data_IF_479140971659
#
_entry.id   IF_479140971659
#
_cell.length_a   1.000
_cell.length_b   1.000
_cell.length_c   1.000
_cell.angle_alpha   90.00
_cell.angle_beta   90.00
_cell.angle_gamma   90.00
#
_symmetry.space_group_name_H-M   'P 1'
#
loop_
_entity.id
_entity.type
_entity.pdbx_description
1 polymer ?
#
# COMPACT_ATOMS: atom_id res chain seq x y z
N UNK A 1 -4.32 38.07 -27.09
CA UNK A 1 -5.27 37.13 -27.06
C UNK A 1 -4.91 35.91 -26.21
N UNK A 2 -4.03 35.42 -26.71
CA UNK A 2 -3.56 33.78 -26.50
C UNK A 2 -2.92 33.66 -25.03
N UNK A 3 -2.35 35.04 -24.46
CA UNK A 3 -1.80 34.95 -23.18
C UNK A 3 -2.54 35.02 -21.91
N UNK A 4 -4.02 36.11 -22.30
CA UNK A 4 -4.70 36.23 -21.64
C UNK A 4 -5.61 35.09 -21.59
N UNK A 5 -6.11 34.22 -22.77
CA UNK A 5 -6.92 32.86 -22.36
C UNK A 5 -5.53 32.06 -21.33
N UNK A 6 -4.34 32.06 -21.57
CA UNK A 6 -3.20 30.83 -20.99
C UNK A 6 -3.56 31.20 -19.50
N UNK A 7 -3.20 32.11 -19.49
CA UNK A 7 -3.71 33.33 -17.79
C UNK A 7 -4.88 33.04 -17.10
N UNK A 8 -6.03 33.11 -18.17
CA UNK A 8 -7.70 32.60 -17.63
C UNK A 8 -7.50 31.20 -17.33
N UNK A 9 -6.81 30.43 -18.03
CA UNK A 9 -6.75 28.50 -17.93
C UNK A 9 -6.07 28.50 -16.69
N UNK A 10 -4.86 29.09 -16.71
CA UNK A 10 -3.69 28.87 -15.31
C UNK A 10 -4.62 29.18 -14.08
N UNK A 11 -5.32 30.24 -14.07
CA UNK A 11 -6.77 30.98 -13.10
C UNK A 11 -7.37 30.11 -12.77
N UNK A 12 -7.48 29.48 -13.43
CA UNK A 12 -9.37 28.43 -13.29
C UNK A 12 -8.54 26.74 -12.96
N UNK A 13 -7.30 26.28 -13.31
CA UNK A 13 -6.44 25.58 -12.80
C UNK A 13 -5.24 25.71 -11.92
N UNK A 14 -5.50 26.23 -10.56
CA UNK A 14 -4.40 25.95 -9.74
C UNK A 14 -3.77 24.24 -9.69
N UNK A 15 -2.76 24.28 -10.35
CA UNK A 15 -1.84 22.65 -10.68
C UNK A 15 -0.95 23.12 -9.28
N UNK A 16 -0.78 22.17 -8.48
CA UNK A 16 0.84 21.70 -8.21
C UNK A 16 1.96 21.66 -8.74
N UNK A 17 3.40 22.06 -8.60
CA UNK A 17 4.49 22.66 -8.60
C UNK A 17 5.27 21.72 -8.16
N UNK A 18 6.24 20.75 -8.64
CA UNK A 18 7.44 20.31 -8.62
C UNK A 18 8.26 21.21 -8.11
N UNK A 19 9.35 20.83 -6.95
CA UNK A 19 10.51 21.47 -7.14
C UNK A 19 11.10 21.41 -8.63
N UNK A 20 12.08 22.61 -8.27
CA UNK A 20 13.00 22.56 -9.59
C UNK A 20 14.20 21.85 -9.19
N UNK A 21 14.67 21.62 -7.87
CA UNK A 21 15.94 21.15 -7.57
C UNK A 21 15.71 19.72 -6.75
N UNK A 22 17.09 19.04 -6.55
CA UNK A 22 16.85 17.83 -5.88
C UNK A 22 16.10 17.88 -4.38
N UNK A 23 15.28 17.25 -3.84
CA UNK A 23 15.27 17.33 -2.56
C UNK A 23 15.66 15.81 -1.78
N UNK A 24 16.13 16.39 -0.59
CA UNK A 24 16.01 15.11 0.29
C UNK A 24 15.07 14.53 1.23
N UNK A 25 15.10 13.50 1.80
CA UNK A 25 14.18 12.68 3.02
C UNK A 25 14.11 13.84 4.00
N UNK A 26 15.11 14.48 4.53
CA UNK A 26 14.91 15.59 5.74
C UNK A 26 14.11 16.79 5.48
N UNK A 27 13.68 17.18 4.02
CA UNK A 27 13.48 18.54 3.80
C UNK A 27 11.77 18.25 3.90
N UNK A 28 11.14 16.39 4.05
CA UNK A 28 9.85 16.14 3.92
C UNK A 28 9.21 16.44 5.05
N UNK A 29 8.17 16.85 5.22
CA UNK A 29 6.96 17.17 4.26
C UNK A 29 7.49 18.80 3.16
N UNK A 30 7.11 18.26 2.04
CA UNK A 30 7.40 19.88 1.40
C UNK A 30 5.56 20.20 0.63
N UNK A 31 5.57 21.42 0.47
CA UNK A 31 4.16 22.25 0.35
C UNK A 31 4.55 22.36 -1.47
N UNK A 32 3.24 21.83 -2.28
CA UNK A 32 4.05 21.84 -3.80
C UNK A 32 2.48 22.75 -4.29
N UNK A 33 1.35 22.70 -3.58
CA UNK A 33 0.38 23.34 -4.02
C UNK A 33 -0.38 24.07 -2.43
N UNK A 34 -1.36 25.14 -2.71
CA UNK A 34 -2.68 25.73 -1.87
C UNK A 34 -3.60 26.44 -2.65
N UNK A 35 -4.56 26.10 -1.90
CA UNK A 35 -6.03 26.22 -2.48
C UNK A 35 -6.13 25.36 -3.98
N UNK A 36 -5.49 24.45 -3.58
CA UNK A 36 -5.87 23.70 -4.90
C UNK A 36 -7.41 21.93 -5.06
N UNK A 37 -8.41 22.53 -5.77
CA UNK A 37 -9.17 21.25 -5.77
C UNK A 37 -8.89 20.27 -5.73
N UNK A 38 -9.70 19.41 -5.09
CA UNK A 38 -10.05 17.42 -5.08
C UNK A 38 -9.43 17.17 -6.51
N UNK A 39 -10.47 17.79 -7.42
CA UNK A 39 -9.86 17.56 -9.00
C UNK A 39 -9.10 18.11 -9.90
N UNK A 40 -8.54 19.22 -9.17
CA UNK A 40 -6.96 19.74 -9.60
C UNK A 40 -5.74 18.61 -9.16
N UNK A 41 -6.34 18.30 -8.06
CA UNK A 41 -5.26 17.45 -7.10
C UNK A 41 -5.26 16.07 -7.90
N UNK A 42 -6.12 15.12 -7.98
CA UNK A 42 -6.60 14.39 -9.07
C UNK A 42 -6.24 13.97 -10.04
N UNK A 43 -5.98 14.90 -10.82
CA UNK A 43 -5.80 15.19 -12.16
C UNK A 43 -3.78 15.19 -12.68
N UNK A 44 -3.64 16.51 -11.40
CA UNK A 44 -2.15 16.41 -10.86
C UNK A 44 -1.28 14.92 -10.79
N UNK A 45 -2.13 14.13 -9.95
CA UNK A 45 -1.50 12.73 -9.76
C UNK A 45 -1.48 12.08 -10.82
N UNK A 46 -2.78 11.54 -11.46
CA UNK A 46 -2.74 10.92 -12.81
C UNK A 46 -1.27 11.24 -13.88
N UNK A 47 -1.51 12.52 -13.67
CA UNK A 47 0.01 13.20 -14.87
C UNK A 47 1.33 13.12 -14.21
N UNK A 48 1.43 12.46 -12.72
CA UNK A 48 2.71 12.23 -12.04
C UNK A 48 3.14 11.20 -11.15
N UNK A 49 2.11 10.01 -11.81
CA UNK A 49 2.29 8.81 -11.37
C UNK A 49 3.84 8.27 -11.07
N UNK A 50 4.63 8.60 -12.15
CA UNK A 50 6.41 8.31 -12.60
C UNK A 50 6.88 9.10 -11.82
N UNK A 51 6.67 9.77 -11.40
CA UNK A 51 7.84 10.79 -10.58
C UNK A 51 8.57 10.80 -9.31
N UNK A 52 8.30 9.42 -8.30
CA UNK A 52 9.23 9.31 -7.64
C UNK A 52 8.63 9.39 -6.43
N UNK A 53 8.04 10.52 -6.17
CA UNK A 53 7.15 10.96 -5.14
C UNK A 53 5.97 10.86 -4.65
N UNK A 54 5.51 10.67 -3.20
CA UNK A 54 4.14 10.17 -3.02
C UNK A 54 3.70 11.61 -2.11
N UNK A 55 2.18 11.78 -2.99
CA UNK A 55 1.73 13.03 -2.84
C UNK A 55 0.79 12.79 -1.57
N UNK A 56 0.21 13.96 -1.03
CA UNK A 56 -0.87 13.74 -0.07
C UNK A 56 -1.48 15.57 -0.28
N UNK A 57 -3.16 15.48 -0.13
CA UNK A 57 -3.91 16.48 -0.55
C UNK A 57 -4.36 16.30 1.31
N UNK A 58 -4.03 17.37 1.64
CA UNK A 58 -5.08 18.32 3.05
C UNK A 58 -5.61 19.56 2.91
N UNK A 59 -6.80 19.49 2.72
CA UNK A 59 -8.13 20.57 2.31
C UNK A 59 -7.13 21.30 1.45
N UNK A 60 -6.73 21.43 0.40
CA UNK A 60 -6.43 22.34 -0.76
C UNK A 60 -5.18 22.71 -0.52
N UNK A 61 -3.99 22.01 0.61
CA UNK A 61 -3.04 21.87 0.24
C UNK A 61 -2.41 20.77 -0.74
N UNK A 62 -1.74 20.91 -1.00
CA UNK A 62 -0.65 19.21 -1.78
C UNK A 62 0.61 19.53 -1.56
N UNK A 63 1.23 18.59 -1.32
CA UNK A 63 2.52 18.24 -0.02
C UNK A 63 3.36 16.82 -0.93
N UNK A 64 4.82 16.66 -1.16
CA UNK A 64 5.56 15.68 -0.98
C UNK A 64 5.98 15.09 0.41
N UNK A 65 5.21 13.89 0.67
CA UNK A 65 5.37 13.57 1.85
C UNK A 65 6.25 12.03 2.20
N UNK A 66 6.77 11.42 1.01
CA UNK A 66 7.70 10.54 0.92
C UNK A 66 8.62 10.60 -0.88
N UNK A 67 9.14 9.89 -1.01
CA UNK A 67 10.17 9.57 -2.25
C UNK A 67 10.36 8.17 -1.94
N UNK A 68 10.42 7.37 -3.46
CA UNK A 68 10.52 5.61 -3.62
C UNK A 68 12.08 5.72 -3.19
N UNK A 69 12.61 5.29 -2.48
CA UNK A 69 13.71 4.80 -2.50
C UNK A 69 14.04 3.39 -2.64
N UNK A 70 15.30 2.94 -2.65
CA UNK A 70 15.59 1.52 -3.45
C UNK A 70 15.12 0.38 -2.21
N UNK A 71 15.12 0.92 -0.86
CA UNK A 71 14.80 0.01 -0.11
C UNK A 71 12.97 -0.06 0.07
N UNK A 72 12.54 0.76 -0.16
CA UNK A 72 11.08 0.85 -0.04
C UNK A 72 10.62 0.19 -1.55
N UNK A 73 11.60 0.37 -2.93
CA UNK A 73 10.47 -0.58 -3.81
C UNK A 73 11.34 -1.64 -4.20
N UNK A 74 12.67 -2.43 -3.30
CA UNK A 74 12.67 -3.33 -3.09
C UNK A 74 11.64 -4.57 -1.81
N UNK A 75 11.42 -3.54 -1.08
CA UNK A 75 10.63 -4.15 0.08
C UNK A 75 9.03 -4.89 -0.40
N UNK A 76 8.61 -3.49 -1.52
CA UNK A 76 7.58 -3.78 -2.22
C UNK A 76 7.15 -4.72 -3.20
N UNK A 77 8.36 -4.47 -4.09
CA UNK A 77 8.28 -5.68 -5.21
C UNK A 77 8.47 -7.02 -4.42
N UNK A 78 9.51 -7.59 -2.93
CA UNK A 78 9.15 -8.56 -2.23
C UNK A 78 7.75 -9.35 -1.97
N UNK A 79 6.92 -7.96 -1.15
CA UNK A 79 5.81 -8.12 -0.62
C UNK A 79 4.91 -8.66 -2.26
N UNK A 80 4.87 -8.21 -3.36
CA UNK A 80 4.31 -8.67 -4.26
C UNK A 80 4.97 -10.08 -4.91
N UNK A 81 5.74 -10.00 -4.78
CA UNK A 81 6.37 -11.67 -4.89
C UNK A 81 5.59 -12.85 -3.76
N UNK A 82 5.42 -12.64 -2.76
CA UNK A 82 4.60 -12.91 -1.36
C UNK A 82 3.40 -13.90 -1.95
N UNK A 83 2.52 -12.69 -2.38
CA UNK A 83 1.30 -12.64 -2.53
C UNK A 83 1.18 -13.52 -3.93
N UNK A 84 2.04 -13.10 -5.26
CA UNK A 84 1.80 -13.88 -6.48
C UNK A 84 2.06 -15.59 -6.04
N UNK A 85 3.43 -15.86 -5.21
CA UNK A 85 4.02 -17.34 -5.01
C UNK A 85 2.40 -18.51 -4.98
N UNK A 86 1.49 -18.12 -4.47
CA UNK A 86 0.21 -19.48 -4.53
C UNK A 86 -0.79 -18.93 -5.86
N UNK A 87 0.27 -18.51 -6.85
CA UNK A 87 -0.42 -18.71 -8.30
C UNK A 87 0.55 -18.93 -8.90
N UNK A 88 1.62 -20.13 -8.23
CA UNK A 88 2.79 -20.88 -8.91
C UNK A 88 3.32 -20.03 -10.06
N UNK A 89 3.79 -20.86 -11.03
CA UNK A 89 4.66 -19.78 -12.34
C UNK A 89 3.01 -19.33 -13.53
N UNK A 90 1.77 -19.46 -13.27
CA UNK A 90 0.61 -19.13 -13.79
C UNK A 90 0.73 -17.93 -13.81
N UNK A 91 1.41 -17.44 -15.38
CA UNK A 91 1.27 -15.50 -15.56
C UNK A 91 0.03 -15.42 -15.89
N UNK A 92 -0.62 -16.32 -17.20
CA UNK A 92 -1.50 -15.75 -17.45
C UNK A 92 -3.18 -16.25 -17.12
N UNK A 93 -4.07 -14.67 -16.48
CA UNK A 93 -4.87 -15.23 -15.82
C UNK A 93 -4.73 -15.90 -14.48
N UNK A 94 -3.99 -15.07 -13.52
CA UNK A 94 -3.64 -15.86 -12.51
C UNK A 94 -4.99 -15.35 -11.26
N UNK A 95 -4.98 -16.59 -10.45
CA UNK A 95 -6.40 -16.26 -9.50
C UNK A 95 -6.16 -15.02 -8.54
N UNK A 96 -4.97 -14.63 -8.50
CA UNK A 96 -4.53 -13.50 -7.37
C UNK A 96 -3.86 -12.62 -8.62
N UNK A 97 -4.41 -11.15 -8.40
CA UNK A 97 -3.85 -10.28 -9.44
C UNK A 97 -3.12 -9.80 -7.74
N UNK A 98 -2.11 -9.01 -8.47
CA UNK A 98 -1.11 -8.26 -7.43
C UNK A 98 -0.57 -6.63 -8.19
N UNK A 99 -0.70 -5.27 -7.67
CA UNK A 99 -0.29 -4.52 -8.67
C UNK A 99 0.14 -3.29 -7.09
N UNK A 100 1.26 -3.20 -7.65
CA UNK A 100 1.96 -1.77 -7.28
C UNK A 100 1.18 -0.21 -7.23
N UNK A 101 1.93 0.76 -6.42
CA UNK A 101 1.27 2.38 -6.74
C UNK A 101 -0.15 2.12 -6.93
N UNK A 102 -1.14 1.12 -6.91
CA UNK A 102 -2.59 1.20 -7.32
C UNK A 102 -3.28 2.39 -6.98
N UNK A 103 -3.90 3.65 -7.22
CA UNK A 103 -4.59 5.04 -7.26
C UNK A 103 -6.08 4.19 -6.63
N UNK A 104 -6.29 4.29 -5.54
CA UNK A 104 -8.08 4.18 -5.48
C UNK A 104 -8.49 5.69 -4.91
N UNK A 105 -9.57 5.96 -4.87
CA UNK A 105 -10.62 7.26 -4.42
C UNK A 105 -10.45 6.57 -2.59
N UNK A 106 -10.23 7.61 -1.85
CA UNK A 106 -9.57 7.38 -0.56
C UNK A 106 -11.29 6.93 0.43
N UNK A 107 -10.83 5.93 0.86
CA UNK A 107 -12.51 5.30 1.84
C UNK A 107 -12.96 6.56 2.63
N UNK A 108 -12.05 7.98 3.19
CA UNK A 108 -12.64 9.00 3.66
C UNK A 108 -13.89 9.41 3.34
N UNK A 109 -14.12 9.23 1.90
CA UNK A 109 -15.35 9.61 1.13
C UNK A 109 -15.13 11.27 0.38
N UNK A 110 -13.84 11.77 0.34
CA UNK A 110 -13.95 12.85 0.18
C UNK A 110 -13.53 13.55 -1.45
N UNK A 111 -13.47 12.16 -2.07
CA UNK A 111 -13.01 12.16 -3.36
C UNK A 111 -11.76 12.39 -3.77
N UNK A 112 -10.72 12.49 -3.10
CA UNK A 112 -9.25 12.17 -3.31
C UNK A 112 -8.76 10.97 -3.62
N UNK A 113 -7.67 10.75 -4.45
CA UNK A 113 -7.12 9.58 -4.73
C UNK A 113 -5.99 9.27 -3.80
N UNK A 114 -5.95 8.15 -3.33
CA UNK A 114 -4.69 7.81 -2.84
C UNK A 114 -4.37 6.69 -3.35
N UNK A 115 -2.79 6.24 -3.28
CA UNK A 115 -2.38 4.97 -3.74
C UNK A 115 -1.66 4.20 -2.43
N UNK A 116 -1.82 2.58 -2.79
CA UNK A 116 -1.47 1.99 -1.68
C UNK A 116 -0.14 1.40 -2.42
N UNK A 117 0.72 0.76 -1.33
CA UNK A 117 2.47 0.41 -2.10
C UNK A 117 2.22 -1.22 -2.59
N UNK A 118 1.37 -1.52 -2.03
CA UNK A 118 0.90 -3.10 -2.90
C UNK A 118 -0.56 -3.24 -2.42
N UNK A 119 -1.57 -3.68 -3.58
CA UNK A 119 -2.93 -3.74 -3.54
C UNK A 119 -2.97 -5.21 -3.80
N UNK A 120 -3.71 -6.14 -3.49
CA UNK A 120 -4.05 -7.72 -3.97
C UNK A 120 -5.43 -8.00 -4.05
N UNK A 121 -5.77 -8.10 -5.29
CA UNK A 121 -7.13 -8.46 -5.79
C UNK A 121 -7.65 -10.27 -6.13
N UNK A 122 -8.66 -10.07 -5.95
CA UNK A 122 -9.46 -11.91 -6.57
C UNK A 122 -9.60 -11.38 -7.97
N UNK A 123 -8.93 -12.58 -8.84
CA UNK A 123 -9.57 -12.76 -9.85
C UNK A 123 -10.99 -12.34 -10.51
N UNK A 124 -11.81 -12.42 -11.31
CA UNK A 124 -12.89 -12.13 -11.70
C UNK A 124 -13.74 -13.54 -12.04
N UNK A 125 -12.63 -14.48 -12.04
CA UNK A 125 -13.31 -15.73 -12.38
C UNK A 125 -13.99 -17.11 -11.06
N UNK A 126 -13.40 -16.03 -9.91
CA UNK A 126 -13.63 -16.35 -8.32
C UNK A 126 -14.43 -15.29 -7.67
N UNK A 127 -14.43 -14.00 -7.96
CA UNK A 127 -15.29 -12.59 -7.50
C UNK A 127 -15.46 -11.82 -8.95
N UNK A 128 -16.91 -12.83 -9.28
CA UNK A 128 -17.39 -12.30 -10.47
C UNK A 128 -18.41 -10.64 -10.32
N UNK A 129 -18.20 -9.86 -11.51
CA UNK A 129 -18.62 -8.71 -11.43
C UNK A 129 -19.95 -8.45 -10.94
N UNK A 130 -20.31 -7.49 -9.80
CA UNK A 130 -21.51 -7.33 -9.76
C UNK A 130 -22.56 -7.40 -10.67
N UNK A 131 -24.06 -7.19 -10.62
CA UNK A 131 -24.79 -6.96 -11.29
C UNK A 131 -24.90 -5.36 -11.84
N UNK A 132 -24.93 -4.83 -10.75
CA UNK A 132 -24.64 -3.61 -10.71
C UNK A 132 -23.04 -2.92 -9.97
N UNK A 133 -22.34 -2.01 -10.94
CA UNK A 133 -21.25 -1.70 -11.07
C UNK A 133 -21.31 -0.97 -10.23
N UNK A 134 -20.32 -0.81 -9.21
CA UNK A 134 -20.29 0.13 -8.14
C UNK A 134 -20.79 0.27 -6.92
N UNK A 135 -22.05 -0.77 -7.10
CA UNK A 135 -23.23 -0.69 -5.81
C UNK A 135 -23.08 -2.14 -5.42
N UNK A 136 -22.70 -3.39 -5.99
CA UNK A 136 -23.07 -4.61 -5.51
C UNK A 136 -22.20 -5.61 -4.96
N UNK A 137 -22.53 -6.37 -3.72
CA UNK A 137 -21.51 -7.00 -4.05
C UNK A 137 -21.17 -7.83 -5.39
N UNK A 138 -19.95 -8.59 -5.29
CA UNK A 138 -18.91 -8.32 -4.80
C UNK A 138 -18.35 -6.57 -5.03
N UNK A 139 -17.64 -5.52 -4.06
CA UNK A 139 -17.90 -4.42 -4.30
C UNK A 139 -16.62 -4.49 -5.09
N UNK A 140 -16.84 -3.41 -6.56
CA UNK A 140 -16.23 -3.16 -7.56
C UNK A 140 -16.31 -1.87 -7.97
N UNK A 141 -14.93 -1.22 -8.82
CA UNK A 141 -14.93 -0.11 -9.27
C UNK A 141 -16.23 -0.12 -10.42
N UNK A 142 -16.44 1.67 -10.94
CA UNK A 142 -17.48 2.18 -12.02
C UNK A 142 -17.35 0.83 -13.55
N UNK A 143 -16.15 0.30 -13.40
CA UNK A 143 -15.51 -1.04 -15.01
C UNK A 143 -16.40 -2.27 -14.21
N UNK A 144 -16.45 -2.59 -12.98
CA UNK A 144 -17.18 -3.91 -12.64
C UNK A 144 -15.57 -4.31 -12.29
N UNK A 145 -14.38 -3.96 -12.03
CA UNK A 145 -13.12 -4.61 -11.44
C UNK A 145 -13.52 -5.05 -9.70
N UNK A 146 -13.18 -5.98 -9.12
CA UNK A 146 -12.94 -5.84 -8.08
C UNK A 146 -12.30 -5.03 -7.01
N UNK A 147 -12.67 -4.41 -6.52
CA UNK A 147 -11.60 -3.76 -5.50
C UNK A 147 -10.84 -4.59 -4.75
N UNK A 148 -9.02 -3.86 -3.97
CA UNK A 148 -8.53 -5.01 -3.74
C UNK A 148 -9.06 -5.25 -2.39
N UNK A 149 -8.51 -6.81 -1.80
CA UNK A 149 -8.75 -7.13 -0.27
C UNK A 149 -7.64 -6.87 0.49
N UNK A 150 -6.63 -6.90 0.51
CA UNK A 150 -5.53 -7.03 1.18
C UNK A 150 -4.37 -5.79 0.72
N UNK A 151 -4.04 -4.86 1.28
CA UNK A 151 -3.61 -3.66 1.02
C UNK A 151 -2.16 -3.79 2.04
N UNK A 152 -0.93 -3.56 1.16
CA UNK A 152 0.24 -3.06 1.90
C UNK A 152 0.54 -1.58 2.01
N UNK A 153 1.77 -1.23 3.24
CA UNK A 153 1.80 0.15 3.03
C UNK A 153 3.27 0.19 3.79
N UNK A 154 4.32 0.68 3.11
CA UNK A 154 5.79 0.81 3.21
C UNK A 154 6.41 1.88 3.34
N UNK A 155 6.85 2.56 4.76
CA UNK A 155 6.71 4.08 5.03
C UNK A 155 8.34 3.70 5.06
N UNK A 156 8.95 4.50 4.52
CA UNK A 156 10.88 4.98 4.67
C UNK A 156 11.02 6.18 4.97
N UNK A 157 11.79 6.97 6.11
CA UNK A 157 11.71 8.14 7.03
C UNK A 157 9.92 8.56 7.58
N UNK A 158 8.73 8.45 6.35
CA UNK A 158 7.39 8.72 6.74
C UNK A 158 7.20 8.56 8.80
N UNK A 159 6.52 9.90 9.40
CA UNK A 159 5.52 9.86 10.19
C UNK A 159 5.05 8.30 10.69
N UNK A 160 5.09 8.18 12.05
CA UNK A 160 4.47 6.54 12.59
C UNK A 160 3.04 6.92 12.63
N UNK A 161 2.87 7.70 13.23
CA UNK A 161 1.63 8.27 13.29
C UNK A 161 0.48 8.44 11.88
N UNK A 162 1.17 8.89 10.93
CA UNK A 162 0.85 9.36 9.24
C UNK A 162 0.83 7.90 9.17
N UNK A 163 1.58 6.96 8.83
CA UNK A 163 1.63 5.91 8.62
C UNK A 163 0.58 5.12 8.98
N UNK A 164 0.17 4.90 10.29
CA UNK A 164 -0.74 4.04 10.72
C UNK A 164 -2.04 4.51 10.59
N UNK A 165 -2.12 5.67 10.46
CA UNK A 165 -3.43 6.56 10.48
C UNK A 165 -3.76 6.33 8.67
N UNK A 166 -2.73 6.09 7.29
CA UNK A 166 -2.93 5.52 6.16
C UNK A 166 -3.52 4.58 6.12
N UNK A 167 -2.84 3.28 7.22
CA UNK A 167 -3.43 1.87 7.17
C UNK A 167 -4.58 1.38 8.08
N UNK A 168 -4.89 2.31 8.50
CA UNK A 168 -6.29 2.47 8.91
C UNK A 168 -7.23 2.73 8.51
N UNK A 169 -7.32 3.96 7.34
CA UNK A 169 -7.88 4.46 6.83
C UNK A 169 -8.35 3.60 5.55
N UNK A 170 -7.18 2.65 4.93
CA UNK A 170 -7.80 1.37 4.52
C UNK A 170 -8.75 0.53 4.91
N UNK A 171 -8.62 0.28 6.49
CA UNK A 171 -9.67 -0.54 7.60
C UNK A 171 -10.82 -0.51 7.43
N UNK A 172 -11.58 0.87 6.78
CA UNK A 172 -12.66 1.23 7.01
C UNK A 172 -13.20 1.13 5.79
N UNK A 173 -12.96 0.51 4.79
CA UNK A 173 -13.73 -0.29 3.68
C UNK A 173 -13.76 -1.42 4.14
N UNK A 174 -15.36 -1.87 3.96
CA UNK A 174 -15.90 -3.15 3.93
C UNK A 174 -15.42 -4.30 3.16
N UNK A 175 -14.72 -4.10 2.10
CA UNK A 175 -14.36 -4.98 1.43
C UNK A 175 -12.60 -5.31 1.81
N UNK A 176 -12.10 -4.46 2.16
CA UNK A 176 -10.43 -4.54 2.73
C UNK A 176 -10.42 -5.32 3.86
N UNK A 177 -9.86 -6.28 3.38
CA UNK A 177 -10.03 -7.31 4.78
C UNK A 177 -8.85 -7.24 5.33
N UNK A 178 -7.69 -7.18 5.09
CA UNK A 178 -6.61 -6.97 5.71
C UNK A 178 -5.61 -6.03 5.10
N UNK A 179 -4.47 -5.15 6.34
CA UNK A 179 -3.81 -4.07 5.68
C UNK A 179 -2.34 -4.80 6.32
N UNK A 180 -1.22 -4.42 5.22
CA UNK A 180 -0.20 -4.81 6.14
C UNK A 180 0.64 -3.86 6.27
N UNK A 181 1.44 -2.87 7.12
CA UNK A 181 2.12 -2.15 7.51
C UNK A 181 3.34 -2.60 7.30
N UNK A 182 4.41 -2.03 6.96
CA UNK A 182 5.39 -2.04 7.24
C UNK A 182 6.46 -0.82 7.33
N UNK A 183 7.26 -0.86 8.41
CA UNK A 183 7.96 0.57 8.55
C UNK A 183 9.54 0.26 8.56
N UNK A 184 9.96 0.89 7.99
CA UNK A 184 11.44 1.24 8.18
C UNK A 184 11.64 2.26 8.71
N UNK A 185 12.39 2.88 10.19
CA UNK A 185 13.40 3.32 10.76
C UNK A 185 14.24 3.87 10.02
N UNK A 186 15.24 5.24 10.32
CA UNK A 186 16.53 5.51 10.35
C UNK A 186 17.58 4.72 10.39
N UNK A 187 18.81 4.89 9.89
CA UNK A 187 19.61 3.78 9.92
C UNK A 187 20.63 4.21 11.01
N UNK A 188 21.08 3.46 11.60
CA UNK A 188 21.91 3.53 12.74
C UNK A 188 23.27 3.42 12.00
N UNK A 189 24.12 4.52 13.16
CA UNK A 189 25.88 4.35 13.01
C UNK A 189 26.44 3.09 13.25
N UNK A 190 25.45 2.49 13.93
CA UNK A 190 26.61 0.90 14.29
C UNK A 190 26.50 0.05 13.12
N UNK A 191 26.94 -0.87 12.81
CA UNK A 191 26.93 -2.02 11.85
C UNK A 191 26.83 -3.16 12.02
N UNK A 192 26.32 -4.20 11.36
CA UNK A 192 26.18 -5.45 11.76
C UNK A 192 27.89 -6.30 11.23
N UNK A 193 27.68 -7.56 10.97
CA UNK A 193 29.01 -8.11 11.04
C UNK A 193 29.36 -8.33 9.61
N UNK A 194 27.98 -8.03 8.71
CA UNK A 194 28.70 -7.53 7.28
C UNK A 194 28.98 -5.82 6.74
N UNK A 195 28.76 -5.27 7.96
CA UNK A 195 29.12 -3.63 7.66
C UNK A 195 27.62 -3.33 7.05
N UNK A 196 26.92 -3.64 7.04
CA UNK A 196 25.35 -2.81 6.94
C UNK A 196 24.96 -2.14 8.06
N UNK A 197 24.62 -0.65 7.50
CA UNK A 197 24.10 0.19 8.87
C UNK A 197 22.97 -0.84 9.54
N UNK A 198 23.51 -0.57 11.02
CA UNK A 198 21.71 -1.84 12.12
C UNK A 198 20.71 -0.81 11.21
N UNK A 199 19.44 -1.69 11.39
CA UNK A 199 17.99 -0.81 11.05
C UNK A 199 17.07 -1.05 12.07
N UNK A 200 16.13 -0.44 12.44
CA UNK A 200 15.34 -1.32 13.42
C UNK A 200 13.75 -1.32 12.05
N UNK A 201 12.89 -1.92 12.45
CA UNK A 201 11.47 -2.29 11.79
C UNK A 201 10.43 -2.42 11.93
N UNK A 202 9.38 -2.49 11.80
CA UNK A 202 8.22 -2.75 12.20
C UNK A 202 6.93 -3.28 11.36
N UNK A 203 6.76 -4.54 11.69
CA UNK A 203 5.35 -4.98 10.98
C UNK A 203 4.30 -4.90 11.83
N UNK A 204 2.95 -4.15 11.00
CA UNK A 204 1.76 -4.49 11.52
C UNK A 204 0.81 -5.40 10.77
N UNK A 205 0.00 -5.90 11.33
CA UNK A 205 -1.02 -6.56 10.71
C UNK A 205 -2.99 -6.23 11.18
N UNK A 206 -3.24 -5.36 9.89
CA UNK A 206 -4.41 -5.24 10.45
C UNK A 206 -5.92 -6.48 10.28
N UNK A 207 -6.44 -6.86 10.63
CA UNK A 207 -7.58 -7.66 9.81
C UNK A 207 -9.04 -7.59 10.67
N UNK A 208 -9.89 -7.58 10.02
CA UNK A 208 -11.58 -7.18 9.99
C UNK A 208 -11.60 -8.05 11.10
N UNK A 209 -12.50 -7.84 12.41
CA UNK A 209 -13.09 -8.52 13.22
C UNK A 209 -11.72 -9.09 14.33
N UNK A 210 -10.72 -9.12 14.02
CA UNK A 210 -9.45 -9.10 14.94
C UNK A 210 -8.65 -8.18 15.50
N UNK A 211 -7.88 -8.72 16.18
CA UNK A 211 -6.73 -7.72 17.22
C UNK A 211 -5.72 -7.44 16.45
N UNK A 212 -4.96 -6.12 16.19
CA UNK A 212 -4.16 -6.04 15.47
C UNK A 212 -2.56 -6.64 15.69
N UNK A 213 -1.58 -7.34 14.78
CA UNK A 213 -0.55 -8.11 15.63
C UNK A 213 0.33 -7.34 14.73
N UNK A 214 1.88 -7.57 16.17
CA UNK A 214 2.89 -6.41 15.76
C UNK A 214 3.76 -7.25 15.81
N UNK A 215 5.14 -7.13 15.38
CA UNK A 215 6.25 -7.18 15.26
C UNK A 215 7.63 -6.07 14.82
N UNK A 216 8.24 -6.07 16.08
CA UNK A 216 9.25 -5.57 15.91
C UNK A 216 10.72 -6.13 15.67
N UNK A 217 11.40 -5.90 14.61
CA UNK A 217 12.47 -6.61 13.45
C UNK A 217 13.67 -6.20 12.93
N UNK A 218 14.44 -6.20 12.07
CA UNK A 218 15.48 -5.55 11.82
C UNK A 218 16.55 -6.31 12.55
N UNK A 219 17.85 -5.40 12.75
CA UNK A 219 19.22 -5.97 13.33
C UNK A 219 19.28 -5.65 15.41
N UNK A 220 18.27 -4.46 15.00
CA UNK A 220 18.48 -3.64 16.38
C UNK A 220 17.07 -3.64 17.12
N UNK A 221 16.63 -3.74 18.24
CA UNK A 221 15.65 -3.29 19.07
C UNK A 221 15.67 -1.37 19.08
N UNK A 222 14.05 -1.27 19.62
CA UNK A 222 13.82 0.18 20.06
C UNK A 222 15.01 0.53 21.08
N UNK A 223 15.50 1.88 20.40
CA UNK A 223 16.24 2.60 21.40
C UNK A 223 17.37 2.13 22.37
N UNK A 224 17.85 1.03 21.33
CA UNK A 224 19.26 -0.24 22.08
C UNK A 224 19.48 -0.51 20.69
N UNK A 225 20.98 -0.86 21.08
CA UNK A 225 21.99 -2.00 20.26
C UNK A 225 21.72 -3.09 20.45
N UNK A 226 20.75 -3.57 21.34
CA UNK A 226 20.08 -5.48 21.34
C UNK A 226 19.73 -5.71 19.84
N UNK A 227 20.55 -7.31 19.67
CA UNK A 227 19.58 -7.57 18.40
C UNK A 227 18.01 -8.03 18.68
N UNK A 228 17.51 -8.01 17.55
CA UNK A 228 16.03 -8.78 17.07
C UNK A 228 16.04 -10.31 16.72
N UNK A 229 15.25 -11.13 17.35
CA UNK A 229 15.32 -12.17 17.34
C UNK A 229 15.04 -12.54 15.86
N UNK A 230 14.59 -11.74 15.15
CA UNK A 230 14.66 -11.89 13.51
C UNK A 230 16.46 -12.11 13.06
N UNK A 231 16.57 -13.32 13.25
CA UNK A 231 17.87 -13.70 12.68
C UNK A 231 18.21 -14.56 11.44
N UNK A 232 16.94 -15.57 11.64
CA UNK A 232 17.31 -16.56 10.47
C UNK A 232 16.18 -16.61 9.72
N UNK A 233 15.79 -17.18 7.98
CA UNK A 233 14.29 -17.83 7.56
C UNK A 233 13.61 -18.38 8.47
N UNK A 234 12.28 -18.75 8.20
CA UNK A 234 11.58 -19.70 8.43
C UNK A 234 11.25 -19.84 9.97
N UNK A 235 11.66 -18.76 10.57
CA UNK A 235 11.09 -18.25 12.27
C UNK A 235 9.60 -18.30 12.51
N UNK A 236 8.66 -19.23 12.95
CA UNK A 236 7.45 -18.80 12.96
C UNK A 236 7.13 -16.98 13.27
N UNK A 237 8.04 -17.04 14.70
CA UNK A 237 7.41 -15.75 15.44
C UNK A 237 7.59 -14.35 14.59
N UNK A 238 8.38 -14.69 13.71
CA UNK A 238 8.79 -13.65 12.71
C UNK A 238 8.03 -13.79 11.24
N UNK A 239 6.81 -14.39 10.98
CA UNK A 239 6.61 -14.53 10.27
C UNK A 239 5.15 -14.10 10.14
N UNK A 240 4.29 -13.64 9.10
CA UNK A 240 3.00 -12.73 8.57
C UNK A 240 2.34 -13.88 8.17
N UNK A 241 1.37 -14.46 8.75
CA UNK A 241 0.15 -15.28 7.91
C UNK A 241 -1.04 -14.61 7.69
N UNK A 242 -1.44 -14.86 6.57
CA UNK A 242 -2.52 -13.78 6.21
C UNK A 242 -3.51 -15.26 5.24
N UNK A 243 -4.89 -15.74 5.74
CA UNK A 243 -5.29 -16.37 4.84
C UNK A 243 -5.58 -16.19 3.90
N UNK A 244 -5.48 -17.37 2.38
CA UNK A 244 -5.48 -16.72 1.23
C UNK A 244 -7.61 -16.40 0.63
N UNK A 245 -7.91 -17.53 1.38
CA UNK A 245 -9.56 -16.86 1.83
C UNK A 245 -10.33 -15.49 2.28
N UNK A 246 -8.93 -15.12 2.97
CA UNK A 246 -9.92 -13.51 3.67
C UNK A 246 -9.58 -12.30 1.78
N UNK A 247 -8.78 -13.30 0.71
CA UNK A 247 -8.73 -12.50 -0.51
C UNK A 247 -9.79 -12.57 -1.42
N UNK A 248 -10.63 -14.02 -1.11
CA UNK A 248 -12.09 -14.24 -2.14
C UNK A 248 -13.07 -13.69 -0.96
N UNK A 249 -12.63 -13.68 -0.11
CA UNK A 249 -14.16 -12.89 0.53
C UNK A 249 -14.93 -12.07 0.17
N UNK A 250 -16.40 -12.22 0.36
CA UNK A 250 -17.11 -11.28 -0.37
C UNK A 250 -18.32 -10.77 0.80
N UNK A 251 -18.18 -9.11 1.28
CA UNK A 251 -19.24 -8.86 2.27
C UNK A 251 -20.34 -9.16 1.67
N UNK A 252 -21.10 -9.41 2.60
CA UNK A 252 -22.33 -9.03 2.38
C UNK A 252 -22.78 -7.74 2.55
N UNK A 253 -23.20 -6.51 1.70
CA UNK A 253 -23.43 -5.60 1.29
C UNK A 253 -25.28 -5.19 2.19
N UNK A 254 -25.81 -5.00 2.83
CA UNK A 254 -27.16 -4.49 3.25
C UNK A 254 -27.92 -3.91 2.54
N UNK A 255 -28.76 -4.28 1.89
CA UNK A 255 -29.96 -4.06 0.84
C UNK A 255 -29.68 -4.66 -0.76
N UNK A 256 -28.67 -4.92 -0.82
CA UNK A 256 -28.12 -5.85 -2.46
C UNK A 256 -27.95 -6.85 -2.58
N UNK A 257 -28.80 -7.90 -3.58
CA UNK A 257 -28.39 -9.54 -3.83
C UNK A 257 -27.18 -9.26 -3.62
N UNK A 258 -26.73 -10.72 -2.96
CA UNK A 258 -25.87 -11.76 -3.50
C UNK A 258 -25.56 -12.81 -4.13
N UNK A 259 -25.95 -12.94 -5.02
CA UNK A 259 -25.54 -14.32 -6.16
C UNK A 259 -24.57 -15.12 -5.51
N UNK A 260 -24.99 -16.10 -4.97
CA UNK A 260 -23.72 -17.71 -4.55
C UNK A 260 -22.72 -17.91 -5.84
N UNK A 261 -21.69 -17.66 -5.64
CA UNK A 261 -20.74 -17.99 -6.46
C UNK A 261 -20.50 -19.86 -5.84
N UNK A 262 -20.90 -20.35 -6.88
CA UNK A 262 -21.13 -21.60 -7.45
C UNK A 262 -19.47 -21.93 -8.52
N UNK A 263 -18.26 -21.75 -7.64
CA UNK A 263 -16.83 -22.50 -8.46
C UNK A 263 -16.46 -23.01 -7.01
N UNK A 264 -15.92 -24.21 -7.54
CA UNK A 264 -15.10 -24.94 -6.76
C UNK A 264 -14.02 -24.16 -5.90
N UNK A 265 -13.84 -23.72 -5.07
CA UNK A 265 -12.43 -23.40 -4.91
C UNK A 265 -11.55 -24.34 -4.91
N UNK A 266 -10.14 -23.70 -5.59
CA UNK A 266 -8.98 -24.55 -5.84
C UNK A 266 -8.72 -24.30 -4.44
N UNK A 267 -7.97 -25.59 -3.93
CA UNK A 267 -7.18 -26.10 -2.94
C UNK A 267 -6.02 -25.43 -2.34
N UNK A 268 -5.43 -24.11 -3.53
CA UNK A 268 -4.72 -23.09 -2.38
C UNK A 268 -5.01 -22.22 -2.00
N UNK A 269 -6.66 -21.99 -2.12
CA UNK A 269 -7.06 -21.42 -1.40
C UNK A 269 -8.06 -21.28 0.36
N UNK A 270 -7.45 -22.75 0.76
CA UNK A 270 -6.88 -23.12 1.82
C UNK A 270 -5.76 -22.71 2.53
N UNK A 271 -4.53 -22.57 1.52
CA UNK A 271 -3.61 -21.88 2.31
C UNK A 271 -3.33 -20.54 2.82
N UNK A 272 -2.42 -20.17 3.35
CA UNK A 272 -1.84 -18.83 4.03
C UNK A 272 -0.97 -18.44 3.30
N UNK A 273 -0.80 -16.70 2.85
CA UNK A 273 0.46 -15.93 2.66
C UNK A 273 1.11 -16.05 3.96
N UNK A 274 2.33 -16.80 3.72
CA UNK A 274 3.10 -16.23 4.66
C UNK A 274 4.27 -15.52 4.21
N UNK A 275 4.63 -14.38 4.88
CA UNK A 275 5.36 -13.13 4.70
C UNK A 275 6.31 -13.43 5.76
N UNK A 276 7.31 -13.79 5.20
CA UNK A 276 9.04 -14.32 6.19
C UNK A 276 9.69 -12.47 6.40
N UNK A 277 9.27 -12.17 7.75
CA UNK A 277 10.24 -10.83 7.92
C UNK A 277 11.84 -10.61 7.92
N UNK A 278 12.23 -11.67 7.82
CA UNK A 278 13.56 -11.66 7.47
C UNK A 278 14.27 -11.83 6.30
N UNK A 279 13.03 -12.08 5.49
CA UNK A 279 13.39 -12.20 4.27
C UNK A 279 13.13 -10.24 3.85
N UNK A 280 12.45 -9.85 4.53
CA UNK A 280 11.91 -8.23 4.25
C UNK A 280 13.26 -8.06 5.14
N UNK A 281 13.54 -8.04 6.16
CA UNK A 281 15.09 -7.43 6.45
C UNK A 281 16.11 -7.39 5.82
N UNK A 282 16.40 -8.83 5.24
CA UNK A 282 17.33 -9.00 4.42
C UNK A 282 17.49 -8.00 3.24
N UNK A 283 16.34 -8.06 2.56
CA UNK A 283 16.06 -7.10 1.31
C UNK A 283 16.00 -5.75 1.56
N UNK A 284 15.80 -5.39 2.77
CA UNK A 284 15.80 -3.74 3.09
C UNK A 284 17.40 -3.36 3.04
N UNK A 285 18.11 -4.52 3.93
CA UNK A 285 19.95 -4.44 4.26
C UNK A 285 20.65 -4.42 3.17
N UNK A 286 20.07 -5.02 2.11
CA UNK A 286 20.91 -5.38 0.62
C UNK A 286 20.96 -4.07 -0.33
N UNK A 287 19.94 -2.92 0.50
CA UNK A 287 19.61 -2.07 -0.76
C UNK A 287 19.59 -0.30 -0.06
N UNK A 288 20.50 -0.36 1.19
CA UNK A 288 20.53 0.57 2.18
C UNK A 288 21.90 1.54 1.31
#
# INVERSE_FOLDING_TARGET
MFQNLKRKFDEKFKIPKLPKGSIGFDDLPISIGQNISVKNYNHFLDSNESSGYKFEYNNGEVSIVDMSSREHAATASLLQRYFNLPNGNNVWNPAIDVCGDAFHFSPAGNGVKIAADVAVYPAKSYVPDPPIPGLGPPPCDIRGHSHARIICEVAVGQNVAYWKNKCALWMTQPYVRCVLGIKLYELRTTRDPLGRFNRRMKAKLWRQGMAPQKWEFGTVQKCSNIPTGCVALGNPVYQVTIPISDLFYDPQIPGVYTPLVTFPHPAFMYGNFTIDLYNIQQKVLENQ
#
